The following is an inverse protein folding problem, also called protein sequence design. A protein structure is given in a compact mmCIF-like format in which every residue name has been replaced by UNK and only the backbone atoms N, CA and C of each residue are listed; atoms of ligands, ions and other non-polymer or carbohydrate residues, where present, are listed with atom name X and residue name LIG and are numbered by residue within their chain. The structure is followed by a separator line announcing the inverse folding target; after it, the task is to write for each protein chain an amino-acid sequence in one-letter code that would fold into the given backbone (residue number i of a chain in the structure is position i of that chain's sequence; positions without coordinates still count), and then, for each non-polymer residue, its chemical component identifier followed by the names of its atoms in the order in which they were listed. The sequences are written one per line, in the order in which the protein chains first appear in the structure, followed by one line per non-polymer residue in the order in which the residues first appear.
data_IF_160635911203
#
_entry.id   IF_160635911203
#
_cell.length_a   1.000
_cell.length_b   1.000
_cell.length_c   1.000
_cell.angle_alpha   90.00
_cell.angle_beta   90.00
_cell.angle_gamma   90.00
#
_symmetry.space_group_name_H-M   'P 1'
#
loop_
_entity.id
_entity.type
_entity.pdbx_description
1 polymer ?
#
# COMPACT_ATOMS: atom_id res chain seq x y z
N UNK A 1 21.14 7.89 13.25
CA UNK A 1 19.93 8.17 11.40
C UNK A 1 20.97 8.63 10.41
N UNK A 2 21.04 7.86 9.50
CA UNK A 2 21.42 7.99 7.89
C UNK A 2 20.80 9.23 7.34
N UNK A 3 22.19 9.66 6.62
CA UNK A 3 21.29 10.76 5.53
C UNK A 3 20.87 10.49 4.27
N UNK A 4 20.44 11.42 3.77
CA UNK A 4 20.10 10.97 2.55
C UNK A 4 20.54 10.06 1.16
N UNK A 5 21.94 10.71 1.29
CA UNK A 5 22.97 9.79 0.58
C UNK A 5 23.21 8.80 0.65
N UNK A 6 23.16 8.62 2.19
CA UNK A 6 23.55 7.32 2.62
C UNK A 6 22.10 6.45 2.23
N UNK A 7 21.45 6.57 2.39
CA UNK A 7 20.11 5.66 1.68
C UNK A 7 20.24 5.41 0.27
N UNK A 8 20.42 6.57 -0.57
CA UNK A 8 20.72 6.18 -1.89
C UNK A 8 21.76 5.48 -2.15
N UNK A 9 21.09 3.79 -2.99
CA UNK A 9 21.96 3.25 -3.92
C UNK A 9 21.98 3.48 -5.17
N UNK A 10 22.97 4.11 -6.11
CA UNK A 10 22.43 4.32 -7.39
C UNK A 10 22.81 3.09 -8.38
N UNK A 11 23.60 2.10 -8.05
CA UNK A 11 24.13 1.34 -9.01
C UNK A 11 23.00 0.12 -8.48
N UNK A 12 22.37 -0.33 -8.23
CA UNK A 12 22.18 -1.50 -7.53
C UNK A 12 20.69 -0.92 -6.80
N UNK A 13 20.16 -0.09 -7.11
CA UNK A 13 18.33 -0.04 -6.94
C UNK A 13 17.59 -1.15 -7.08
N UNK A 14 16.80 -1.44 -5.84
CA UNK A 14 15.42 -2.32 -6.09
C UNK A 14 14.71 -1.72 -7.24
N UNK A 15 14.80 -0.41 -7.62
CA UNK A 15 13.70 -0.33 -8.95
C UNK A 15 14.15 -0.83 -10.08
N UNK A 16 15.27 -1.05 -10.75
CA UNK A 16 15.90 -1.59 -11.81
C UNK A 16 15.25 -2.93 -11.93
N UNK A 17 15.08 -3.97 -10.89
CA UNK A 17 14.50 -5.16 -10.71
C UNK A 17 12.69 -4.97 -10.70
N UNK A 18 12.14 -4.01 -9.97
CA UNK A 18 10.93 -3.61 -10.37
C UNK A 18 10.37 -3.33 -11.10
N UNK A 19 11.10 -2.61 -12.08
CA UNK A 19 10.77 -1.98 -13.81
C UNK A 19 11.09 -3.31 -14.59
N UNK A 20 11.75 -4.15 -14.39
CA UNK A 20 11.72 -5.52 -15.16
C UNK A 20 10.56 -6.02 -15.42
N UNK A 21 10.09 -6.49 -14.13
CA UNK A 21 9.41 -7.26 -13.63
C UNK A 21 7.61 -6.87 -13.97
N UNK A 22 7.69 -5.31 -13.98
CA UNK A 22 6.83 -4.20 -14.59
C UNK A 22 6.67 -4.53 -16.05
N UNK A 23 7.35 -4.54 -16.67
CA UNK A 23 7.30 -4.92 -18.56
C UNK A 23 7.13 -6.04 -18.81
N UNK A 24 6.52 -6.69 -17.74
CA UNK A 24 6.38 -8.53 -18.52
C UNK A 24 5.03 -7.88 -17.41
N UNK A 25 4.01 -7.34 -16.80
CA UNK A 25 3.24 -7.37 -16.19
C UNK A 25 2.04 -7.59 -17.00
N UNK A 26 1.61 -8.89 -16.32
CA UNK A 26 0.14 -9.64 -16.51
C UNK A 26 -0.95 -8.58 -16.59
N UNK A 27 -0.98 -8.19 -15.47
CA UNK A 27 -1.96 -7.12 -14.52
C UNK A 27 -1.86 -5.65 -15.20
N UNK A 28 -2.87 -5.09 -15.22
CA UNK A 28 -2.80 -3.44 -15.13
C UNK A 28 -1.91 -3.20 -13.90
N UNK A 29 -1.54 -1.91 -14.49
CA UNK A 29 -1.11 -1.38 -13.38
C UNK A 29 -0.67 0.44 -13.83
N UNK A 30 -0.52 1.49 -12.63
CA UNK A 30 -0.16 2.96 -12.93
C UNK A 30 1.33 3.19 -11.91
N UNK A 31 2.13 3.33 -12.63
CA UNK A 31 2.99 3.87 -11.52
C UNK A 31 2.78 5.58 -11.93
N UNK A 32 2.39 5.69 -10.34
CA UNK A 32 2.50 6.83 -9.74
C UNK A 32 3.64 7.89 -9.58
N UNK A 33 3.62 9.08 -10.54
CA UNK A 33 4.76 9.95 -10.40
C UNK A 33 5.29 10.70 -9.12
N UNK A 34 6.12 10.49 -8.28
CA UNK A 34 7.14 11.33 -7.93
C UNK A 34 6.63 12.52 -7.43
N UNK A 35 6.53 13.51 -6.20
CA UNK A 35 7.33 14.71 -5.91
C UNK A 35 8.32 14.29 -5.25
N UNK A 36 9.45 15.02 -5.88
CA UNK A 36 10.94 14.64 -5.29
C UNK A 36 10.94 15.35 -3.72
N UNK A 37 10.74 15.78 -3.67
CA UNK A 37 10.74 16.72 -2.30
C UNK A 37 10.38 15.49 -1.20
N UNK A 38 8.96 15.34 -1.30
CA UNK A 38 8.17 14.29 -0.96
C UNK A 38 8.92 12.99 -0.62
N UNK A 39 9.34 12.53 -1.55
CA UNK A 39 10.23 11.60 -2.10
C UNK A 39 11.25 11.43 -1.14
N UNK A 40 12.15 12.31 -0.93
CA UNK A 40 13.08 12.32 0.03
C UNK A 40 13.23 12.41 1.52
N UNK A 41 11.96 13.43 1.46
CA UNK A 41 11.21 13.23 2.89
C UNK A 41 11.38 11.68 3.86
N UNK A 42 10.41 11.70 2.74
CA UNK A 42 9.76 9.92 3.42
C UNK A 42 11.21 9.01 3.17
N UNK A 43 11.35 8.69 2.42
CA UNK A 43 12.98 7.83 2.22
C UNK A 43 13.74 8.41 3.70
N UNK A 44 13.92 9.57 4.01
CA UNK A 44 14.76 9.75 4.98
C UNK A 44 13.88 9.34 6.41
N UNK A 45 12.84 9.77 6.69
CA UNK A 45 12.23 9.25 7.57
C UNK A 45 11.83 7.48 7.91
N UNK A 46 11.63 7.46 6.76
CA UNK A 46 11.68 5.56 6.72
C UNK A 46 13.05 5.17 7.10
N UNK A 47 14.52 5.60 6.80
CA UNK A 47 15.23 5.22 6.99
C UNK A 47 15.73 3.79 6.39
N UNK A 48 14.86 3.42 5.18
CA UNK A 48 14.72 2.21 4.46
C UNK A 48 16.43 2.34 3.15
N UNK A 49 17.07 2.00 2.77
CA UNK A 49 17.93 2.37 1.27
C UNK A 49 16.85 2.03 0.22
N UNK A 50 17.28 2.66 -1.10
CA UNK A 50 16.73 2.15 -2.15
C UNK A 50 17.07 0.78 -2.80
N UNK A 51 18.24 0.02 -1.99
CA UNK A 51 18.55 -1.07 -2.69
C UNK A 51 17.24 -2.01 -1.96
N UNK A 52 16.66 -2.10 -1.42
CA UNK A 52 15.48 -2.25 -1.27
C UNK A 52 14.28 -2.16 -2.01
N UNK A 53 13.53 -3.36 -2.42
CA UNK A 53 12.26 -2.91 -3.11
C UNK A 53 11.15 -1.73 -2.70
N UNK A 54 11.32 -2.03 -0.86
CA UNK A 54 10.49 -0.64 -0.32
C UNK A 54 10.88 0.63 -0.65
N UNK A 55 11.68 0.67 0.12
CA UNK A 55 12.80 2.34 -0.38
C UNK A 55 13.07 2.43 -2.09
N UNK A 56 13.19 1.73 -2.77
CA UNK A 56 12.84 2.14 -4.16
C UNK A 56 11.88 2.73 -4.30
N UNK A 57 10.46 1.69 -4.13
CA UNK A 57 9.33 2.03 -4.10
C UNK A 57 9.05 3.69 -3.93
N UNK A 58 9.21 4.04 -2.15
CA UNK A 58 8.69 5.09 -2.07
C UNK A 58 10.27 6.30 -2.62
N UNK A 59 11.03 5.78 -3.19
CA UNK A 59 12.20 6.91 -3.78
C UNK A 59 11.55 6.91 -4.93
N UNK A 60 11.02 6.11 -5.82
CA UNK A 60 10.94 6.33 -7.16
C UNK A 60 9.29 6.62 -7.66
N UNK A 61 8.38 6.34 -6.34
CA UNK A 61 6.92 6.32 -7.13
C UNK A 61 6.39 6.88 -5.75
N UNK A 62 4.92 7.91 -6.29
CA UNK A 62 4.44 8.44 -5.64
C UNK A 62 3.28 7.15 -4.89
N UNK A 63 3.56 6.04 -5.51
CA UNK A 63 2.94 4.69 -5.39
C UNK A 63 2.23 3.81 -6.54
N UNK A 64 2.09 2.66 -6.51
CA UNK A 64 1.91 2.27 -7.62
C UNK A 64 0.17 1.66 -7.42
N UNK A 65 -0.61 1.87 -8.51
CA UNK A 65 -2.01 1.06 -8.85
C UNK A 65 -1.82 0.08 -9.58
N UNK A 66 -2.62 -1.01 -9.27
CA UNK A 66 -2.63 -2.50 -9.69
C UNK A 66 -4.44 -2.70 -10.15
N UNK A 67 -4.67 -3.38 -11.25
CA UNK A 67 -5.86 -3.46 -11.44
C UNK A 67 -6.73 -2.60 -11.27
N UNK A 68 -6.85 -1.43 -12.09
CA UNK A 68 -7.47 -0.46 -12.20
C UNK A 68 -7.76 0.59 -11.07
N UNK A 69 -6.44 0.35 -9.86
CA UNK A 69 -6.45 1.34 -9.09
C UNK A 69 -7.47 0.31 -7.89
N UNK A 70 -7.84 -0.78 -8.35
CA UNK A 70 -8.16 -1.84 -6.88
C UNK A 70 -7.08 -2.02 -5.88
N UNK A 71 -6.30 -2.20 -6.26
CA UNK A 71 -5.01 -2.25 -5.37
C UNK A 71 -4.05 -1.18 -5.56
N UNK A 72 -3.65 -0.67 -4.32
CA UNK A 72 -2.91 0.63 -4.16
C UNK A 72 -1.84 0.22 -3.35
N UNK A 73 -0.13 -0.01 -3.62
CA UNK A 73 0.62 -0.04 -3.28
C UNK A 73 1.67 1.50 -3.05
N UNK A 74 1.41 1.76 -1.68
CA UNK A 74 2.44 2.75 -1.44
C UNK A 74 3.81 3.17 -1.66
N UNK A 75 3.77 4.29 -2.33
CA UNK A 75 5.12 5.53 -1.96
C UNK A 75 5.07 6.11 -1.58
N UNK A 76 5.89 7.25 -1.89
CA UNK A 76 5.91 8.39 -1.58
C UNK A 76 4.42 9.61 -1.29
N UNK A 77 3.58 9.16 -1.87
CA UNK A 77 2.44 9.66 -2.60
C UNK A 77 2.31 10.66 -3.37
N UNK A 78 1.00 11.24 -4.19
CA UNK A 78 0.59 11.41 -5.13
C UNK A 78 -0.92 12.11 -5.38
N UNK A 79 -1.35 12.92 -5.82
CA UNK A 79 -2.51 13.48 -6.02
C UNK A 79 -3.52 12.52 -6.12
N UNK A 80 -3.60 11.47 -6.57
CA UNK A 80 -4.67 10.29 -6.54
C UNK A 80 -4.07 9.17 -5.66
N UNK A 81 -3.15 9.11 -5.34
CA UNK A 81 -2.88 8.34 -3.81
C UNK A 81 -2.18 9.44 -2.89
N UNK A 82 -3.24 10.08 -2.25
CA UNK A 82 -2.46 11.45 -1.49
C UNK A 82 -2.16 10.57 0.17
N UNK A 83 -1.25 9.91 -0.02
CA UNK A 83 -0.42 9.38 1.38
C UNK A 83 0.62 8.51 1.04
N UNK A 84 2.07 9.37 1.80
CA UNK A 84 3.27 8.60 1.80
C UNK A 84 2.90 7.48 2.71
N UNK A 85 3.85 6.45 2.09
CA UNK A 85 4.01 5.03 3.39
C UNK A 85 4.50 5.31 4.80
N UNK A 86 5.31 6.37 5.10
CA UNK A 86 5.60 6.73 6.34
C UNK A 86 4.61 7.72 6.74
N UNK A 87 3.68 8.61 6.58
CA UNK A 87 2.83 9.81 7.09
C UNK A 87 1.73 9.00 6.75
N UNK A 88 1.16 7.87 6.06
CA UNK A 88 0.18 7.07 6.26
C UNK A 88 0.20 6.45 7.80
N UNK A 89 1.40 5.77 7.95
CA UNK A 89 1.89 4.99 9.01
C UNK A 89 1.97 5.47 10.72
N UNK A 90 2.12 6.93 10.44
CA UNK A 90 2.80 7.66 11.47
C UNK A 90 1.06 8.30 12.15
N UNK A 91 1.42 7.66 13.72
CA UNK A 91 0.03 7.53 14.60
C UNK A 91 -0.91 6.11 14.23
N UNK A 92 -0.66 5.25 13.71
CA UNK A 92 -1.12 4.18 13.71
C UNK A 92 -0.43 2.93 14.22
N UNK A 93 0.35 2.48 13.05
CA UNK A 93 1.50 1.45 13.17
C UNK A 93 2.77 2.12 13.91
N UNK A 94 3.68 3.69 13.36
CA UNK A 94 4.20 4.33 14.10
C UNK A 94 3.79 4.75 15.22
N UNK A 95 4.49 4.29 16.19
CA UNK A 95 3.64 5.09 17.35
C UNK A 95 4.88 6.70 18.22
N UNK A 96 6.73 5.62 17.60
CA UNK A 96 7.86 6.08 17.81
C UNK A 96 8.42 6.19 17.32
N UNK A 97 8.72 7.15 16.32
CA UNK A 97 9.76 7.50 15.93
C UNK A 97 11.48 6.83 15.57
N UNK A 98 11.58 6.50 17.30
CA UNK A 98 12.82 6.00 17.46
C UNK A 98 12.49 4.67 17.77
N UNK A 99 11.31 4.10 17.81
CA UNK A 99 10.98 2.07 17.64
C UNK A 99 10.91 1.89 16.46
N UNK A 100 11.23 0.83 16.03
CA UNK A 100 10.45 0.06 14.56
C UNK A 100 9.04 -0.17 14.86
N UNK A 101 8.38 -0.11 14.22
CA UNK A 101 7.23 -0.67 14.09
C UNK A 101 6.52 -1.99 13.74
N UNK A 102 5.51 -2.41 14.95
CA UNK A 102 5.54 -3.72 15.13
C UNK A 102 4.76 -4.91 13.78
N UNK A 103 4.18 -3.35 12.97
CA UNK A 103 3.84 -4.45 11.64
C UNK A 103 3.80 -2.59 10.51
N UNK A 104 3.96 -3.13 9.19
CA UNK A 104 4.13 -1.54 8.59
C UNK A 104 2.90 -1.71 7.54
N UNK A 105 1.71 -0.57 6.79
CA UNK A 105 1.14 -0.62 6.22
C UNK A 105 2.04 0.08 4.97
N UNK A 106 1.37 -1.00 4.20
CA UNK A 106 2.24 -1.40 2.92
C UNK A 106 1.41 -1.07 1.46
N UNK A 107 0.00 -1.44 1.18
CA UNK A 107 -1.07 -0.85 0.76
C UNK A 107 -2.04 -1.25 1.44
N UNK A 108 -3.91 -0.61 0.37
CA UNK A 108 -5.11 -0.88 0.81
C UNK A 108 -5.22 -1.58 -0.30
N UNK A 109 -6.90 -1.87 -0.28
CA UNK A 109 -7.47 -1.89 -2.17
C UNK A 109 -9.19 -1.10 -1.37
N UNK A 110 -9.87 -0.95 -2.55
CA UNK A 110 -10.90 -0.38 -2.60
C UNK A 110 -12.05 -0.64 -1.74
N UNK A 111 -11.72 -1.86 -0.79
CA UNK A 111 -13.25 -2.24 -0.39
C UNK A 111 -12.68 -2.18 1.42
N UNK A 112 -11.77 -1.59 1.46
CA UNK A 112 -11.34 -1.28 2.96
C UNK A 112 -10.16 -2.38 3.38
N UNK A 113 -9.93 -3.20 2.56
CA UNK A 113 -8.94 -4.16 2.94
C UNK A 113 -7.42 -3.18 3.41
N UNK A 114 -6.45 -3.64 4.42
CA UNK A 114 -5.24 -3.01 4.32
C UNK A 114 -4.39 -4.48 4.19
N UNK A 115 -2.73 -4.25 4.15
CA UNK A 115 -1.97 -5.20 3.77
C UNK A 115 -0.72 -4.64 4.41
N UNK A 116 -0.31 -5.73 5.59
CA UNK A 116 1.00 -4.89 6.18
C UNK A 116 2.20 -6.00 6.25
N UNK A 117 3.43 -5.61 6.33
CA UNK A 117 4.27 -6.18 6.69
C UNK A 117 4.49 -6.49 8.27
N UNK A 118 4.49 -7.51 8.58
CA UNK A 118 4.62 -7.97 10.18
C UNK A 118 6.05 -8.20 10.32
N UNK A 119 6.08 -7.05 11.56
CA UNK A 119 7.50 -6.94 12.41
C UNK A 119 7.57 -7.56 13.96
N UNK A 120 6.34 -8.79 14.05
CA UNK A 120 5.47 -9.29 15.27
C UNK A 120 4.52 -8.73 15.76
N UNK A 121 3.54 -7.81 15.64
CA UNK A 121 2.79 -7.58 15.65
C UNK A 121 1.37 -8.20 15.44
N UNK A 122 1.83 -8.77 14.06
CA UNK A 122 0.38 -9.60 13.41
C UNK A 122 0.79 -11.22 13.84
N UNK A 123 1.61 -11.56 14.37
CA UNK A 123 1.30 -13.10 14.51
C UNK A 123 3.09 -13.33 14.52
N UNK A 124 3.35 -14.73 14.40
CA UNK A 124 4.66 -14.92 14.51
C UNK A 124 5.53 -15.04 13.45
N UNK A 125 5.36 -15.01 11.87
CA UNK A 125 5.96 -15.00 11.24
C UNK A 125 6.61 -13.58 10.73
N UNK A 126 7.47 -13.00 11.34
CA UNK A 126 8.11 -11.98 11.25
C UNK A 126 8.46 -11.63 9.59
N UNK A 127 8.05 -10.63 9.01
CA UNK A 127 8.35 -10.37 7.09
C UNK A 127 7.11 -10.82 6.52
N UNK A 128 6.53 -11.55 6.98
CA UNK A 128 5.17 -12.16 5.87
C UNK A 128 4.10 -11.28 5.48
N UNK A 129 3.68 -11.24 4.48
CA UNK A 129 2.41 -10.03 4.44
C UNK A 129 1.15 -10.66 4.85
N UNK A 130 0.73 -9.56 5.82
CA UNK A 130 -0.66 -10.22 6.27
C UNK A 130 -1.95 -9.37 5.61
N UNK A 131 -3.06 -9.76 5.31
CA UNK A 131 -4.39 -8.83 4.76
C UNK A 131 -5.59 -8.79 5.86
N UNK A 132 -5.27 -7.63 6.34
CA UNK A 132 -7.02 -7.41 7.29
C UNK A 132 -7.86 -7.31 6.12
N UNK A 133 -8.50 -8.34 6.42
CA UNK A 133 -9.78 -8.74 5.55
C UNK A 133 -10.88 -7.75 6.24
N UNK A 134 -11.87 -7.06 5.13
CA UNK A 134 -12.91 -6.47 5.33
C UNK A 134 -14.21 -6.76 5.81
N UNK A 135 -14.58 -8.90 5.52
CA UNK A 135 -15.26 -9.08 5.67
C UNK A 135 -15.01 -9.57 7.43
N UNK A 136 -14.09 -10.49 7.91
CA UNK A 136 -13.72 -11.22 9.09
C UNK A 136 -13.04 -10.09 10.04
N UNK A 137 -12.60 -9.15 9.57
CA UNK A 137 -12.12 -7.82 10.44
C UNK A 137 -10.91 -7.87 11.88
N UNK A 138 -10.32 -9.13 10.58
CA UNK A 138 -8.74 -10.15 11.31
C UNK A 138 -8.05 -9.57 10.06
N UNK A 139 -6.80 -9.90 11.05
CA UNK A 139 -5.76 -10.22 10.09
C UNK A 139 -5.45 -11.51 9.97
N UNK A 140 -4.80 -11.80 8.06
CA UNK A 140 -4.84 -13.37 7.74
C UNK A 140 -3.57 -12.97 7.41
N UNK A 141 -2.55 -14.10 7.75
CA UNK A 141 -1.15 -14.56 6.87
C UNK A 141 -1.84 -14.81 5.63
N UNK A 142 -0.46 -14.31 4.41
CA UNK A 142 -0.81 -14.56 3.06
C UNK A 142 0.55 -15.68 3.21
N UNK A 143 1.23 -15.80 3.75
CA UNK A 143 2.43 -16.61 4.23
C UNK A 143 3.29 -16.45 3.00
N UNK A 144 3.89 -15.19 2.84
CA UNK A 144 4.13 -14.42 1.33
C UNK A 144 5.04 -13.31 2.23
N UNK A 145 6.24 -13.29 1.00
CA UNK A 145 6.99 -12.11 1.32
C UNK A 145 6.74 -10.50 0.90
N UNK A 146 7.27 -9.17 0.98
CA UNK A 146 6.99 -8.39 0.31
C UNK A 146 7.05 -8.39 -1.37
N UNK A 147 8.30 -9.09 -1.51
CA UNK A 147 9.04 -9.76 -3.20
C UNK A 147 7.72 -10.78 -3.83
N UNK A 148 7.34 -11.25 -2.91
CA UNK A 148 6.36 -12.29 -3.38
C UNK A 148 4.68 -11.62 -3.83
N UNK A 149 4.32 -10.62 -3.01
CA UNK A 149 3.29 -9.67 -2.63
C UNK A 149 2.87 -8.80 -3.75
N UNK A 150 4.26 -8.25 -4.45
CA UNK A 150 4.49 -7.69 -5.30
C UNK A 150 4.38 -8.52 -6.49
N UNK A 151 4.95 -9.29 -6.81
CA UNK A 151 5.58 -10.64 -8.13
C UNK A 151 3.84 -10.84 -8.26
N UNK A 152 2.79 -11.31 -7.19
CA UNK A 152 1.15 -11.49 -7.22
C UNK A 152 0.89 -10.12 -7.51
N UNK A 153 1.01 -8.78 -7.45
CA UNK A 153 0.36 -7.56 -7.47
C UNK A 153 0.50 -7.32 -9.57
N UNK A 154 1.79 -8.12 -9.41
CA UNK A 154 2.25 -7.67 -11.15
C UNK A 154 1.41 -8.74 -12.00
N UNK A 155 1.34 -9.99 -11.54
CA UNK A 155 1.35 -11.29 -12.72
C UNK A 155 0.37 -12.25 -11.83
N UNK A 156 0.08 -12.24 -10.59
CA UNK A 156 -0.55 -13.37 -9.91
C UNK A 156 -2.40 -12.65 -10.24
N UNK A 157 -3.57 -13.91 -10.19
CA UNK A 157 -4.77 -14.11 -9.97
C UNK A 157 -5.49 -13.25 -9.09
N UNK A 158 -5.56 -12.07 -9.42
CA UNK A 158 -6.37 -10.84 -8.49
C UNK A 158 -8.31 -11.44 -8.29
N UNK A 159 -8.15 -11.95 -9.73
CA UNK A 159 -9.56 -11.86 -10.22
C UNK A 159 -9.63 -13.22 -8.35
N UNK A 160 -9.31 -14.34 -8.73
CA UNK A 160 -9.32 -15.38 -7.33
C UNK A 160 -9.17 -14.76 -6.03
N UNK A 161 -8.53 -13.83 -5.86
CA UNK A 161 -8.20 -13.38 -4.87
C UNK A 161 -9.77 -12.42 -4.30
N UNK A 162 -10.16 -11.55 -5.06
CA UNK A 162 -11.66 -10.67 -4.30
C UNK A 162 -12.37 -11.01 -5.34
N UNK A 163 -12.54 -12.37 -5.74
CA UNK A 163 -13.58 -13.50 -6.60
C UNK A 163 -14.94 -12.54 -6.24
N UNK A 164 -15.12 -12.96 -4.82
CA UNK A 164 -16.62 -12.66 -3.64
C UNK A 164 -17.12 -11.22 -3.71
N UNK A 165 -15.58 -10.49 -3.71
CA UNK A 165 -15.45 -8.97 -3.55
C UNK A 165 -15.50 -8.04 -4.58
N UNK A 166 -15.63 -8.83 -5.73
CA UNK A 166 -16.10 -7.43 -7.14
C UNK A 166 -17.52 -7.66 -7.51
N UNK A 167 -18.03 -6.59 -7.80
CA UNK A 167 -19.26 -6.44 -8.11
C UNK A 167 -19.01 -6.04 -10.01
N UNK A 168 -20.39 -6.11 -10.53
CA UNK A 168 -20.59 -6.75 -11.93
C UNK A 168 -19.74 -4.99 -12.68
N UNK A 169 -20.05 -4.47 -12.20
CA UNK A 169 -19.43 -2.78 -12.61
C UNK A 169 -18.14 -1.91 -12.45
N UNK A 170 -17.71 -2.65 -10.97
CA UNK A 170 -16.61 -2.42 -10.26
C UNK A 170 -15.44 -1.09 -11.35
N UNK A 171 -15.40 -1.96 -12.03
CA UNK A 171 -14.09 -1.20 -13.14
C UNK A 171 -14.91 0.27 -13.19
N UNK A 172 -16.12 0.09 -13.93
CA UNK A 172 -16.52 2.02 -14.51
C UNK A 172 -16.37 2.71 -13.26
N UNK A 173 -16.97 1.81 -12.34
CA UNK A 173 -17.07 3.07 -10.68
C UNK A 173 -16.07 3.37 -10.13
N UNK A 174 -15.06 2.11 -9.80
CA UNK A 174 -13.49 3.11 -10.01
C UNK A 174 -13.15 3.91 -10.62
N UNK A 175 -13.18 4.07 -11.89
CA UNK A 175 -13.02 4.88 -13.56
C UNK A 175 -13.91 6.65 -12.93
N UNK A 176 -14.95 6.28 -12.31
CA UNK A 176 -15.62 7.53 -11.94
C UNK A 176 -15.18 8.25 -11.32
N UNK A 177 -15.13 7.59 -9.79
CA UNK A 177 -14.99 7.58 -8.96
C UNK A 177 -13.19 8.68 -8.73
N UNK A 178 -12.31 8.03 -9.42
CA UNK A 178 -10.88 8.72 -9.87
C UNK A 178 -11.38 9.49 -10.54
N UNK A 179 -12.09 9.72 -11.56
CA UNK A 179 -12.07 11.14 -11.76
C UNK A 179 -13.00 12.29 -10.92
N UNK A 180 -13.33 11.56 -10.27
CA UNK A 180 -14.08 12.78 -9.18
C UNK A 180 -12.88 13.31 -8.33
N UNK A 181 -12.32 12.39 -7.80
CA UNK A 181 -11.01 12.78 -6.82
C UNK A 181 -9.88 13.76 -7.63
N UNK A 182 -10.17 13.81 -9.09
CA UNK A 182 -9.68 14.67 -9.72
C UNK A 182 -9.86 16.70 -9.56
N UNK A 183 -11.56 16.20 -9.72
CA UNK A 183 -11.94 17.50 -9.65
C UNK A 183 -12.43 18.18 -8.36
N UNK A 184 -12.47 17.52 -6.97
CA UNK A 184 -12.51 17.59 -5.85
C UNK A 184 -11.57 17.54 -4.59
N UNK A 185 -10.69 17.65 -3.64
CA UNK A 185 -10.26 17.49 -2.63
C UNK A 185 -11.06 16.41 -1.65
N UNK A 186 -11.26 15.34 -2.29
CA UNK A 186 -12.43 14.26 -1.45
C UNK A 186 -11.68 13.07 -0.79
N UNK A 187 -10.67 12.56 -0.12
CA UNK A 187 -9.97 11.88 0.26
C UNK A 187 -11.41 11.05 0.90
N UNK A 188 -12.61 10.95 0.44
CA UNK A 188 -13.60 9.80 1.32
C UNK A 188 -13.74 9.21 0.48
N UNK A 189 -13.32 7.81 -0.13
CA UNK A 189 -13.82 6.70 -0.58
C UNK A 189 -13.56 5.76 0.04
N UNK A 190 -14.44 5.14 1.29
CA UNK A 190 -14.58 4.02 1.74
C UNK A 190 -16.12 4.07 2.72
N UNK A 191 -16.72 4.45 2.63
CA UNK A 191 -17.90 4.69 3.25
C UNK A 191 -19.65 4.65 2.64
N UNK A 192 -19.70 4.96 1.60
CA UNK A 192 -21.16 4.54 0.66
C UNK A 192 -21.30 3.25 0.26
N UNK A 193 -20.48 2.69 0.15
CA UNK A 193 -20.64 1.55 -0.92
C UNK A 193 -20.37 0.18 -0.36
N UNK A 194 -19.32 -0.12 0.83
CA UNK A 194 -19.37 -0.95 1.81
C UNK A 194 -20.76 -1.30 2.15
N UNK A 195 -21.47 -1.96 1.43
CA UNK A 195 -22.58 -2.71 2.07
C UNK A 195 -21.92 -3.40 3.82
N UNK A 196 -22.47 -2.68 4.51
CA UNK A 196 -23.15 -2.85 5.57
C UNK A 196 -21.97 -3.38 7.24
N UNK A 197 -20.44 -3.72 6.74
CA UNK A 197 -19.42 -3.99 7.72
C UNK A 197 -18.85 -2.88 8.51
N UNK A 198 -18.41 -1.40 8.31
CA UNK A 198 -18.03 -0.98 9.13
C UNK A 198 -19.20 0.00 9.78
N UNK A 199 -20.50 -0.05 9.28
CA UNK A 199 -21.59 0.83 9.93
C UNK A 199 -21.83 0.59 11.45
N UNK A 200 -21.66 -0.85 12.11
CA UNK A 200 -22.46 -1.32 13.37
C UNK A 200 -21.38 -1.23 14.56
N UNK A 201 -20.26 -1.38 14.07
CA UNK A 201 -19.00 -1.40 15.48
C UNK A 201 -18.56 0.17 15.40
N UNK A 202 -18.83 0.39 17.05
CA UNK A 202 -17.95 2.01 17.13
C UNK A 202 -16.97 2.13 16.77
N UNK A 203 -16.51 2.82 15.84
CA UNK A 203 -15.22 3.53 15.39
C UNK A 203 -13.96 3.03 16.04
N UNK A 204 -13.76 3.32 17.31
CA UNK A 204 -12.88 2.51 18.47
C UNK A 204 -12.33 1.59 18.32
N UNK A 205 -13.21 0.34 18.57
CA UNK A 205 -12.73 -0.97 18.28
C UNK A 205 -11.97 -1.15 17.10
N UNK A 206 -12.34 -0.45 15.66
CA UNK A 206 -12.01 -0.85 14.54
C UNK A 206 -10.34 -0.41 14.50
N UNK A 207 -10.10 1.11 15.12
CA UNK A 207 -9.05 1.68 15.51
C UNK A 207 -8.05 0.82 15.86
N UNK A 208 -8.46 0.06 17.17
CA UNK A 208 -7.57 -0.80 17.56
C UNK A 208 -7.26 -1.85 17.37
N UNK A 209 -7.96 -2.29 16.14
CA UNK A 209 -7.26 -3.60 15.35
C UNK A 209 -6.22 -3.43 14.03
N UNK A 210 -6.43 -2.22 13.37
CA UNK A 210 -5.29 -1.34 12.27
C UNK A 210 -4.26 -0.99 13.08
#
# INVERSE_FOLDING_TARGET
MKTLNELLDIEETGWNRIKEELKNASNHYEILTKDSTRANNELLNSQITTHSRIGAIIYETGGILIDHGWLRILGSGNEKLNRGLIEWNQGKTILHLDEPPSYLLIADDVIGGFFAINNGGLGVNIGDIYYFSPDTLEWENLEVDYSQFLAWGFHGDINQFYDSLRWKTWVVDLQQLMCAEKTGGFNLVNYRHSSGVYHEQETEDLHRRI
#
